data_IF_701249961746
#
_entry.id   IF_701249961746
#
_cell.length_a   1.000
_cell.length_b   1.000
_cell.length_c   1.000
_cell.angle_alpha   90.00
_cell.angle_beta   90.00
_cell.angle_gamma   90.00
#
_symmetry.space_group_name_H-M   'P 1'
#
loop_
_entity.id
_entity.type
_entity.pdbx_description
1 polymer ?
#
# COMPACT_ATOMS: atom_id res chain seq x y z
N UNK A 1 -31.91 47.26 28.33
CA UNK A 1 -30.88 46.78 28.14
C UNK A 1 -30.86 46.55 26.46
N UNK A 2 -30.38 47.49 25.92
CA UNK A 2 -30.22 47.57 24.56
C UNK A 2 -28.42 47.33 23.90
N UNK A 3 -28.39 46.15 23.76
CA UNK A 3 -26.69 46.12 23.44
C UNK A 3 -27.05 46.83 22.16
N UNK A 4 -25.94 47.46 22.30
CA UNK A 4 -24.64 48.76 21.28
C UNK A 4 -25.31 47.79 19.78
N UNK A 5 -25.97 48.93 19.06
CA UNK A 5 -26.31 47.94 17.74
C UNK A 5 -24.89 47.53 16.28
N UNK A 6 -23.89 48.37 16.96
CA UNK A 6 -22.70 48.08 16.30
C UNK A 6 -21.71 47.32 16.42
N UNK A 7 -22.20 46.50 18.23
CA UNK A 7 -21.44 45.39 18.78
C UNK A 7 -20.78 44.36 18.24
N UNK A 8 -22.34 43.69 17.19
CA UNK A 8 -21.99 42.34 16.56
C UNK A 8 -21.22 42.71 15.13
N UNK A 9 -20.94 44.01 14.41
CA UNK A 9 -20.39 44.38 14.02
C UNK A 9 -18.62 44.51 14.29
N UNK A 10 -18.47 44.63 15.13
CA UNK A 10 -16.86 44.70 15.61
C UNK A 10 -16.76 43.52 15.93
N UNK A 11 -17.70 42.85 16.62
CA UNK A 11 -16.90 41.43 16.76
C UNK A 11 -17.11 40.39 15.85
N UNK A 12 -17.35 40.76 14.44
CA UNK A 12 -17.84 39.63 13.82
C UNK A 12 -16.44 39.22 12.93
N UNK A 13 -15.88 39.66 13.03
CA UNK A 13 -14.15 38.92 12.46
C UNK A 13 -13.53 37.86 13.43
N UNK A 14 -14.32 38.23 14.24
CA UNK A 14 -13.55 37.08 15.72
C UNK A 14 -14.20 35.73 15.71
N UNK A 15 -15.87 36.30 14.96
CA UNK A 15 -16.66 35.48 15.22
C UNK A 15 -17.16 34.32 13.89
N UNK A 16 -16.38 34.90 12.57
CA UNK A 16 -16.35 34.40 11.32
C UNK A 16 -14.38 33.43 11.42
N UNK A 17 -13.82 34.03 12.05
CA UNK A 17 -12.38 32.96 13.01
C UNK A 17 -12.87 32.09 13.43
N UNK A 18 -13.34 32.11 14.47
CA UNK A 18 -13.93 30.85 15.45
C UNK A 18 -14.70 29.96 14.97
N UNK A 19 -15.48 30.83 13.63
CA UNK A 19 -16.56 29.71 13.22
C UNK A 19 -15.84 28.67 12.00
N UNK A 20 -14.99 29.10 11.18
CA UNK A 20 -14.13 28.90 10.27
C UNK A 20 -13.51 27.61 11.43
N UNK A 21 -12.57 28.17 12.11
CA UNK A 21 -11.85 27.39 12.65
C UNK A 21 -12.71 25.52 13.63
N UNK A 22 -13.67 25.98 13.88
CA UNK A 22 -14.66 25.27 14.43
C UNK A 22 -15.08 24.12 13.23
N UNK A 23 -15.43 24.70 12.00
CA UNK A 23 -16.03 23.95 10.87
C UNK A 23 -14.52 23.44 10.30
N UNK A 24 -13.68 24.07 10.30
CA UNK A 24 -12.30 23.09 9.63
C UNK A 24 -11.86 22.28 10.37
N UNK A 25 -11.83 22.56 11.83
CA UNK A 25 -12.04 20.99 12.86
C UNK A 25 -13.10 20.02 12.69
N UNK A 26 -14.27 20.22 12.81
CA UNK A 26 -15.27 19.60 12.56
C UNK A 26 -14.95 18.56 11.21
N UNK A 27 -14.56 18.98 10.31
CA UNK A 27 -14.39 18.38 8.81
C UNK A 27 -13.07 18.10 8.44
N UNK A 28 -12.06 18.51 9.18
CA UNK A 28 -10.60 17.91 9.27
C UNK A 28 -11.32 16.83 10.02
N UNK A 29 -11.69 16.11 10.95
CA UNK A 29 -12.10 14.96 11.78
C UNK A 29 -12.83 14.29 11.13
N UNK A 30 -13.57 14.35 10.55
CA UNK A 30 -14.47 13.61 9.46
C UNK A 30 -13.70 13.28 8.59
N UNK A 31 -13.33 13.85 7.86
CA UNK A 31 -12.67 13.35 7.11
C UNK A 31 -11.11 12.68 7.45
N UNK A 32 -10.25 12.64 7.54
CA UNK A 32 -9.25 12.07 8.30
C UNK A 32 -9.69 10.74 9.24
N UNK A 33 -10.59 10.94 10.01
CA UNK A 33 -10.90 9.34 10.32
C UNK A 33 -11.76 8.47 9.06
N UNK A 34 -11.98 8.67 7.80
CA UNK A 34 -12.84 8.31 6.90
C UNK A 34 -11.53 7.81 5.91
N UNK A 35 -10.19 8.89 5.63
CA UNK A 35 -9.36 8.64 4.96
C UNK A 35 -8.33 7.49 5.71
N UNK A 36 -8.07 7.80 7.21
CA UNK A 36 -7.03 6.83 8.00
C UNK A 36 -8.15 5.57 7.73
N UNK A 37 -8.97 5.48 8.16
CA UNK A 37 -9.19 3.69 8.22
C UNK A 37 -9.53 3.16 6.77
N UNK A 38 -9.82 4.30 5.65
CA UNK A 38 -9.20 3.55 4.32
C UNK A 38 -7.89 3.09 4.39
N UNK A 39 -6.98 4.01 4.74
CA UNK A 39 -6.11 3.65 4.57
C UNK A 39 -5.23 2.43 5.39
N UNK A 40 -5.45 2.67 6.65
CA UNK A 40 -5.25 1.45 7.24
C UNK A 40 -6.02 0.08 6.96
N UNK A 41 -7.07 0.22 6.49
CA UNK A 41 -7.36 -1.25 5.56
C UNK A 41 -6.50 -1.48 4.51
N UNK A 42 -6.50 -1.00 3.46
CA UNK A 42 -5.39 -1.26 2.47
C UNK A 42 -3.92 -1.86 2.73
N UNK A 43 -3.50 -0.86 4.02
CA UNK A 43 -2.26 -0.95 4.12
C UNK A 43 -2.40 -2.50 4.98
N UNK A 44 -2.98 -2.49 5.66
CA UNK A 44 -2.90 -3.73 6.66
C UNK A 44 -3.34 -4.94 5.79
N UNK A 45 -4.70 -4.96 4.60
CA UNK A 45 -4.21 -5.70 4.00
C UNK A 45 -3.01 -6.97 2.89
N UNK A 46 -2.80 -5.24 2.24
CA UNK A 46 -1.13 -5.57 1.96
C UNK A 46 -0.01 -6.31 2.64
N UNK A 47 0.25 -5.60 4.28
CA UNK A 47 0.87 -6.75 4.76
C UNK A 47 0.30 -8.17 4.76
N UNK A 48 -0.55 -8.41 5.40
CA UNK A 48 -1.47 -9.36 5.65
C UNK A 48 -1.34 -10.42 4.33
N UNK A 49 -1.96 -10.12 3.29
CA UNK A 49 -1.73 -10.69 1.80
C UNK A 49 -0.09 -11.20 2.24
N UNK A 50 0.91 -10.45 2.34
CA UNK A 50 2.06 -11.27 2.23
C UNK A 50 2.70 -12.25 2.91
N UNK A 51 2.42 -11.91 4.18
CA UNK A 51 2.68 -12.68 5.33
C UNK A 51 2.28 -13.65 5.55
N UNK A 52 0.44 -13.91 4.88
CA UNK A 52 -0.74 -14.98 4.72
C UNK A 52 0.15 -15.90 3.79
N UNK A 53 0.50 -15.02 2.21
CA UNK A 53 1.16 -15.67 1.21
C UNK A 53 2.42 -16.78 1.35
N UNK A 54 3.75 -16.10 2.06
CA UNK A 54 4.91 -16.76 2.99
C UNK A 54 4.32 -18.01 3.67
N UNK A 55 3.41 -17.82 4.66
CA UNK A 55 2.51 -18.92 5.34
C UNK A 55 1.91 -19.91 4.65
N UNK A 56 1.00 -19.75 3.30
CA UNK A 56 0.71 -20.44 2.86
C UNK A 56 1.79 -21.52 1.78
N UNK A 57 3.07 -20.79 1.47
CA UNK A 57 3.88 -21.16 0.57
C UNK A 57 5.14 -22.41 2.17
N UNK A 58 5.02 -22.12 2.90
CA UNK A 58 5.48 -22.95 4.29
C UNK A 58 4.97 -24.27 4.34
N UNK A 59 3.05 -24.43 4.68
CA UNK A 59 2.38 -25.17 4.81
C UNK A 59 2.51 -26.06 3.50
N UNK A 60 2.41 -25.64 2.00
CA UNK A 60 2.61 -26.18 1.03
C UNK A 60 3.82 -27.43 0.77
N UNK A 61 5.09 -26.62 1.27
CA UNK A 61 6.71 -27.06 1.16
C UNK A 61 6.50 -28.12 2.36
N UNK A 62 5.67 -28.00 3.45
CA UNK A 62 5.19 -28.70 4.59
C UNK A 62 4.92 -30.39 4.11
N UNK A 63 3.67 -29.90 3.25
CA UNK A 63 2.99 -31.48 3.04
C UNK A 63 2.99 -31.94 1.32
N UNK A 64 4.22 -31.11 0.83
CA UNK A 64 5.50 -32.06 0.14
C UNK A 64 5.81 -32.77 0.40
N UNK A 65 7.19 -31.95 1.63
CA UNK A 65 7.93 -33.11 2.29
C UNK A 65 7.50 -34.17 3.12
N UNK A 66 5.87 -33.74 3.44
CA UNK A 66 5.76 -35.32 4.22
C UNK A 66 5.84 -36.52 2.72
N UNK A 67 4.56 -35.69 1.69
CA UNK A 67 4.66 -37.20 0.94
C UNK A 67 5.84 -37.51 0.24
N UNK A 68 7.05 -37.55 -0.20
CA UNK A 68 8.32 -37.02 -0.37
C UNK A 68 9.54 -36.99 0.95
N UNK A 69 9.71 -37.16 1.48
CA UNK A 69 10.79 -36.85 2.78
C UNK A 69 11.92 -36.59 2.04
N UNK A 70 12.57 -36.76 1.12
CA UNK A 70 13.93 -36.45 0.20
C UNK A 70 13.42 -35.17 -0.98
N UNK A 71 12.36 -34.76 -0.93
CA UNK A 71 12.21 -33.51 -1.80
C UNK A 71 13.39 -32.43 -1.46
N UNK A 72 12.91 -32.20 -0.36
CA UNK A 72 13.87 -31.01 0.02
C UNK A 72 14.94 -31.45 0.71
N UNK A 73 16.62 -31.20 0.37
CA UNK A 73 17.76 -31.30 1.38
C UNK A 73 18.13 -30.50 2.49
N UNK A 74 18.38 -30.65 3.43
CA UNK A 74 18.85 -30.01 4.58
C UNK A 74 18.64 -28.76 4.74
N UNK A 75 19.56 -28.17 3.62
CA UNK A 75 19.55 -26.88 3.40
C UNK A 75 18.26 -25.63 3.27
N UNK A 76 17.46 -26.26 2.57
CA UNK A 76 16.08 -25.91 2.06
C UNK A 76 15.54 -26.07 2.94
N UNK A 77 15.39 -27.67 3.80
CA UNK A 77 14.56 -27.69 4.86
C UNK A 77 14.55 -26.68 6.18
N UNK A 78 15.84 -26.34 6.53
CA UNK A 78 16.36 -25.41 7.35
C UNK A 78 15.81 -23.97 6.96
N UNK A 79 16.14 -23.84 5.54
CA UNK A 79 15.14 -22.53 5.00
C UNK A 79 13.97 -22.28 5.18
N UNK A 80 12.81 -23.19 4.99
CA UNK A 80 11.55 -23.30 5.16
C UNK A 80 11.15 -23.25 6.85
N UNK A 81 11.77 -23.83 7.82
CA UNK A 81 11.47 -23.75 9.20
C UNK A 81 12.20 -22.34 9.39
N UNK A 82 12.48 -21.67 8.91
CA UNK A 82 13.32 -20.35 9.24
C UNK A 82 12.28 -19.29 9.23
N UNK A 83 11.84 -19.53 7.72
CA UNK A 83 10.65 -18.53 7.00
C UNK A 83 9.30 -18.94 8.18
N UNK A 84 8.64 -20.00 8.60
CA UNK A 84 8.30 -20.29 9.34
C UNK A 84 7.93 -19.48 10.84
N UNK A 85 9.11 -19.58 11.22
CA UNK A 85 9.42 -18.50 12.59
C UNK A 85 9.23 -17.02 12.67
N UNK A 86 9.85 -16.48 11.32
CA UNK A 86 9.69 -15.46 10.70
C UNK A 86 8.26 -14.83 10.27
N UNK A 87 7.41 -15.45 10.12
CA UNK A 87 5.95 -15.50 9.52
C UNK A 87 5.40 -15.97 10.99
N UNK A 88 5.78 -16.34 12.08
CA UNK A 88 4.66 -16.89 13.53
C UNK A 88 5.39 -15.57 14.56
N UNK A 89 6.28 -15.34 14.04
CA UNK A 89 6.59 -14.07 15.08
C UNK A 89 6.71 -12.49 14.35
N UNK A 90 5.86 -12.76 13.53
CA UNK A 90 5.43 -11.43 12.24
C UNK A 90 4.32 -10.75 13.50
N UNK A 91 4.61 -9.84 13.92
CA UNK A 91 3.13 -8.77 14.81
C UNK A 91 2.30 -7.97 14.10
N UNK A 92 1.36 -9.04 13.52
CA UNK A 92 0.41 -8.87 12.59
C UNK A 92 -0.70 -7.95 14.06
N UNK A 93 -0.63 -7.91 15.04
CA UNK A 93 -1.50 -7.53 16.13
C UNK A 93 -1.18 -6.00 16.48
N UNK A 94 -0.13 -5.26 15.84
CA UNK A 94 0.65 -4.07 16.43
C UNK A 94 0.83 -3.26 15.21
N UNK A 95 0.44 -2.98 14.40
CA UNK A 95 0.69 -2.42 13.07
C UNK A 95 1.84 -0.77 13.23
N UNK A 96 1.93 -0.52 14.44
CA UNK A 96 2.80 0.15 15.57
C UNK A 96 4.06 -0.19 15.64
N UNK A 97 4.20 -1.64 15.46
CA UNK A 97 5.99 -1.95 15.90
C UNK A 97 6.81 -1.34 14.57
N UNK A 98 7.98 -0.61 15.05
CA UNK A 98 8.69 0.20 14.62
C UNK A 98 9.91 -0.84 13.73
N UNK A 99 9.55 -2.12 13.65
CA UNK A 99 10.30 -3.41 12.86
C UNK A 99 9.70 -3.86 12.19
N UNK A 100 8.48 -3.82 11.86
CA UNK A 100 7.77 -4.12 11.10
C UNK A 100 7.73 -4.25 9.29
N UNK A 101 8.79 -3.05 8.99
CA UNK A 101 9.44 -3.00 7.73
C UNK A 101 10.73 -3.52 7.64
N UNK A 102 11.61 -3.73 8.68
CA UNK A 102 13.04 -5.03 8.72
C UNK A 102 12.72 -6.15 8.47
N UNK A 103 11.57 -6.91 9.55
CA UNK A 103 10.49 -7.74 9.39
C UNK A 103 10.38 -8.78 7.95
N UNK A 104 9.69 -7.53 7.37
CA UNK A 104 8.86 -7.65 6.30
C UNK A 104 10.02 -8.03 5.02
N UNK A 105 11.14 -7.07 5.29
CA UNK A 105 12.30 -7.35 4.39
C UNK A 105 13.37 -8.53 4.12
N UNK A 106 12.83 -9.04 6.18
CA UNK A 106 14.11 -10.11 6.30
C UNK A 106 12.80 -11.40 5.73
N UNK A 107 11.95 -11.38 5.87
CA UNK A 107 10.74 -12.40 5.61
C UNK A 107 10.70 -12.41 3.81
N UNK A 108 11.09 -11.41 2.99
CA UNK A 108 11.17 -11.28 1.68
C UNK A 108 12.36 -11.52 1.29
N UNK A 109 13.73 -11.44 1.38
CA UNK A 109 15.33 -11.98 1.39
C UNK A 109 14.86 -13.70 1.69
N UNK A 110 14.56 -14.17 2.76
CA UNK A 110 14.45 -15.16 2.86
C UNK A 110 13.51 -15.95 2.05
N UNK A 111 12.46 -15.61 1.86
CA UNK A 111 11.88 -15.94 0.41
C UNK A 111 12.36 -16.05 -0.87
N UNK A 112 13.06 -15.17 -1.63
CA UNK A 112 13.73 -15.24 -2.56
C UNK A 112 14.90 -15.62 -2.69
N UNK A 113 15.43 -16.31 -1.36
CA UNK A 113 16.76 -17.03 -1.31
C UNK A 113 15.91 -18.66 -1.12
N UNK A 114 14.81 -18.85 -1.03
CA UNK A 114 14.29 -20.23 -1.02
C UNK A 114 13.88 -20.29 -2.27
N UNK A 115 13.06 -19.55 -3.19
CA UNK A 115 12.64 -19.82 -4.37
C UNK A 115 14.21 -19.89 -5.34
N UNK A 116 14.96 -18.93 -5.10
CA UNK A 116 16.43 -19.32 -5.89
C UNK A 116 17.02 -20.76 -5.73
N UNK A 117 16.99 -21.07 -4.28
CA UNK A 117 17.12 -22.88 -3.99
C UNK A 117 16.70 -23.95 -4.07
N UNK A 118 14.94 -23.44 -5.11
CA UNK A 118 14.00 -24.50 -5.32
C UNK A 118 13.84 -24.22 -6.62
N UNK A 119 14.58 -23.62 -7.23
CA UNK A 119 14.74 -23.02 -9.31
C UNK A 119 13.24 -22.24 -9.28
N UNK A 120 12.37 -21.59 -8.34
CA UNK A 120 11.34 -20.78 -8.75
C UNK A 120 11.88 -19.83 -9.12
N UNK A 121 12.71 -19.51 -9.27
CA UNK A 121 13.10 -17.43 -9.38
C UNK A 121 12.18 -17.09 -10.03
N UNK A 122 10.79 -17.17 -10.84
CA UNK A 122 9.90 -16.46 -11.74
C UNK A 122 8.88 -16.72 -11.72
N UNK A 123 8.91 -17.11 -10.53
CA UNK A 123 7.03 -17.89 -9.81
C UNK A 123 6.70 -16.64 -8.61
N UNK A 124 7.34 -15.21 -8.35
CA UNK A 124 6.58 -14.88 -7.65
C UNK A 124 7.12 -13.48 -8.54
N UNK A 125 6.11 -12.38 -8.26
CA UNK A 125 6.59 -11.28 -9.10
C UNK A 125 5.49 -10.56 -7.30
N UNK A 126 6.70 -9.59 -6.73
CA UNK A 126 6.36 -8.80 -5.80
C UNK A 126 5.22 -7.32 -6.16
N UNK A 127 4.23 -7.19 -5.20
CA UNK A 127 3.14 -6.13 -5.44
C UNK A 127 4.17 -4.99 -6.13
N UNK A 128 5.31 -4.96 -6.24
CA UNK A 128 5.90 -3.56 -6.37
C UNK A 128 6.29 -3.61 -7.69
N UNK A 129 6.80 -4.41 -8.78
CA UNK A 129 6.92 -5.10 -9.58
C UNK A 129 5.57 -5.17 -10.51
N UNK A 130 4.66 -5.99 -9.64
CA UNK A 130 2.82 -5.80 -10.96
C UNK A 130 2.72 -3.93 -10.86
N UNK A 131 2.62 -3.29 -10.01
CA UNK A 131 2.97 -1.58 -10.06
C UNK A 131 3.51 -1.26 -11.37
N UNK A 132 5.04 -1.25 -11.63
CA UNK A 132 5.47 -1.09 -12.37
C UNK A 132 5.11 -1.46 -13.63
N UNK A 133 4.77 -2.81 -13.45
CA UNK A 133 4.35 -3.26 -15.19
C UNK A 133 2.93 -2.77 -15.57
N UNK A 134 2.26 -2.60 -14.68
CA UNK A 134 0.92 -1.28 -15.18
C UNK A 134 1.42 -0.15 -15.21
N UNK A 135 2.38 0.72 -14.97
CA UNK A 135 2.58 2.02 -15.16
C UNK A 135 3.07 1.63 -16.66
N UNK A 136 4.60 0.83 -16.91
CA UNK A 136 5.22 0.55 -18.10
C UNK A 136 3.75 0.26 -19.29
N UNK A 137 2.46 -0.16 -18.91
CA UNK A 137 1.98 -0.43 -20.29
C UNK A 137 0.85 0.96 -20.71
N UNK A 138 1.13 1.87 -20.32
CA UNK A 138 0.34 2.98 -20.32
C UNK A 138 0.90 4.48 -21.21
N UNK A 139 2.12 3.69 -22.04
CA UNK A 139 2.71 5.16 -22.93
C UNK A 139 2.09 4.07 -24.59
N UNK A 140 1.01 5.19 -25.17
CA UNK A 140 1.32 4.77 -26.43
C UNK A 140 1.82 6.31 -27.10
N UNK A 141 2.85 5.55 -27.85
CA UNK A 141 3.95 6.00 -28.76
C UNK A 141 3.39 7.47 -29.97
N UNK A 142 3.91 8.63 -29.13
CA UNK A 142 4.02 9.65 -30.20
C UNK A 142 4.95 9.40 -31.58
N UNK A 143 4.12 9.29 -32.32
CA UNK A 143 5.02 9.28 -33.78
C UNK A 143 4.02 10.04 -34.72
N UNK A 144 4.66 11.25 -35.24
CA UNK A 144 3.88 12.44 -36.07
C UNK A 144 4.14 12.23 -37.46
N UNK A 145 3.15 13.34 -37.84
CA UNK A 145 3.75 13.76 -39.13
C UNK A 145 2.61 13.59 -40.37
N UNK A 146 2.07 14.79 -41.04
CA UNK A 146 1.11 14.64 -42.11
C UNK A 146 -0.13 15.55 -42.01
N UNK A 147 0.28 16.88 -42.62
CA UNK A 147 -0.16 18.20 -43.06
C UNK A 147 -1.65 18.12 -43.58
N UNK A 148 -2.39 19.12 -43.66
CA UNK A 148 -3.11 19.78 -44.67
C UNK A 148 -4.54 19.73 -45.04
N UNK A 149 -5.59 20.58 -45.53
CA UNK A 149 -5.90 22.07 -45.43
C UNK A 149 -6.94 22.65 -45.11
N UNK A 150 -7.17 23.61 -44.48
CA UNK A 150 -8.24 24.57 -44.89
C UNK A 150 -9.30 24.34 -44.09
N UNK A 151 -10.09 25.81 -43.52
CA UNK A 151 -11.34 26.00 -43.13
C UNK A 151 -11.00 26.99 -42.11
N UNK A 152 -11.88 28.72 -42.42
CA UNK A 152 -12.15 29.56 -42.20
C UNK A 152 -13.24 29.85 -41.24
N UNK A 153 -13.15 30.05 -39.68
CA UNK A 153 -13.73 31.54 -39.36
C UNK A 153 -13.67 31.73 -38.35
N UNK A 154 -13.36 33.17 -37.93
CA UNK A 154 -13.37 33.95 -36.54
C UNK A 154 -14.61 33.65 -36.07
N UNK A 155 -14.64 33.84 -34.43
CA UNK A 155 -15.12 35.09 -33.29
C UNK A 155 -14.42 34.75 -32.33
N UNK A 156 -14.29 36.39 -32.17
CA UNK A 156 -13.89 37.22 -30.71
C UNK A 156 -14.95 37.46 -29.60
N UNK A 157 -14.97 37.00 -28.61
CA UNK A 157 -15.87 37.68 -27.49
C UNK A 157 -14.30 37.48 -26.36
#
# INVERSE_FOLDING_TARGET
MTGDLFDAALHLESQHIAEGYEEGLRDGRRSGHAEGRALGLQKGFELGHEVGFYSGCCQLWRQLQARDPQLFGPRVDKGIASLEEMVRDFPLGNPQDERLQELMDGMRGRFKALTAMLGLQHAYASPDEQQQQQQGQQQPGLQGGGGVPGGVSSLQF
#
